data_IF_358015557241
#
_entry.id   IF_358015557241
#
_cell.length_a   1.000
_cell.length_b   1.000
_cell.length_c   1.000
_cell.angle_alpha   90.00
_cell.angle_beta   90.00
_cell.angle_gamma   90.00
#
_symmetry.space_group_name_H-M   'P 1'
#
loop_
_entity.id
_entity.type
_entity.pdbx_description
1 polymer ?
#
# COMPACT_ATOMS: atom_id res chain seq x y z
N UNK A 1 45.98 22.05 -21.56
CA UNK A 1 45.77 23.21 -20.50
C UNK A 1 45.72 21.86 -19.27
N UNK A 2 46.79 22.12 -18.07
CA UNK A 2 46.93 20.80 -17.34
C UNK A 2 45.99 20.92 -16.20
N UNK A 3 45.77 19.43 -15.67
CA UNK A 3 44.87 19.01 -15.23
C UNK A 3 44.64 18.95 -13.42
N UNK A 4 45.46 20.06 -12.84
CA UNK A 4 46.27 19.99 -11.70
C UNK A 4 45.50 21.43 -11.28
N UNK A 5 44.17 22.16 -11.72
CA UNK A 5 43.90 23.58 -11.15
C UNK A 5 42.13 23.69 -11.06
N UNK A 6 41.52 21.89 -10.76
CA UNK A 6 40.17 21.40 -10.45
C UNK A 6 39.69 21.70 -9.57
N UNK A 7 40.91 21.99 -8.08
CA UNK A 7 40.32 22.16 -6.73
C UNK A 7 39.83 23.24 -6.15
N UNK A 8 39.92 23.93 -6.65
CA UNK A 8 39.66 25.98 -6.52
C UNK A 8 38.26 26.35 -7.27
N UNK A 9 36.94 25.81 -7.59
CA UNK A 9 35.54 26.67 -7.40
C UNK A 9 34.73 26.27 -6.91
N UNK A 10 34.08 27.21 -6.50
CA UNK A 10 33.04 27.79 -5.40
C UNK A 10 31.42 26.62 -5.95
N UNK A 11 31.28 26.16 -5.31
CA UNK A 11 30.35 25.31 -5.76
C UNK A 11 28.88 26.63 -5.86
N UNK A 12 28.60 26.45 -6.98
CA UNK A 12 27.34 27.62 -7.58
C UNK A 12 25.98 26.94 -7.56
N UNK A 13 25.32 27.43 -6.99
CA UNK A 13 23.58 26.93 -7.11
C UNK A 13 23.35 27.28 -7.92
N UNK A 14 22.92 26.45 -8.62
CA UNK A 14 22.75 26.56 -10.37
C UNK A 14 20.89 26.62 -9.89
N UNK A 15 20.29 27.51 -9.75
CA UNK A 15 19.07 27.72 -9.79
C UNK A 15 18.94 27.13 -11.15
N UNK A 16 17.60 26.67 -11.56
CA UNK A 16 16.76 26.36 -12.82
C UNK A 16 15.44 26.93 -13.16
N UNK A 17 15.71 28.28 -14.02
CA UNK A 17 14.77 28.66 -13.91
C UNK A 17 13.26 28.68 -14.17
N UNK A 18 11.95 28.82 -13.59
CA UNK A 18 10.46 28.54 -13.69
C UNK A 18 10.22 29.21 -15.16
N UNK A 19 10.47 27.66 -16.47
CA UNK A 19 9.38 27.79 -17.68
C UNK A 19 9.05 26.37 -17.28
N UNK A 20 7.95 25.85 -17.06
CA UNK A 20 7.15 24.80 -17.67
C UNK A 20 7.04 24.47 -18.71
N UNK A 21 7.21 22.98 -18.93
CA UNK A 21 6.57 22.19 -19.69
C UNK A 21 6.07 21.31 -19.27
N UNK A 22 4.83 21.49 -19.48
CA UNK A 22 3.87 20.79 -18.97
C UNK A 22 3.79 18.99 -19.78
N UNK A 23 4.64 18.05 -19.52
CA UNK A 23 4.01 16.98 -19.41
C UNK A 23 3.37 16.12 -18.95
N UNK A 24 2.07 15.68 -20.21
CA UNK A 24 1.02 15.04 -19.53
C UNK A 24 1.43 13.77 -19.40
N UNK A 25 1.83 13.02 -18.24
CA UNK A 25 2.28 11.62 -18.23
C UNK A 25 0.51 10.92 -17.72
N UNK A 26 0.22 10.09 -18.42
CA UNK A 26 -1.36 9.78 -17.90
C UNK A 26 -0.95 8.62 -16.94
N UNK A 27 -1.50 8.08 -16.04
CA UNK A 27 -1.64 7.12 -15.04
C UNK A 27 -2.35 5.65 -16.17
N UNK A 28 -1.21 4.61 -15.82
CA UNK A 28 -2.05 3.76 -17.11
C UNK A 28 -3.53 3.42 -16.51
N UNK A 29 -4.19 3.09 -17.29
CA UNK A 29 -5.68 2.82 -16.95
C UNK A 29 -5.73 1.26 -15.90
N UNK A 30 -6.47 1.32 -14.90
CA UNK A 30 -7.36 0.23 -14.17
C UNK A 30 -7.18 -0.85 -15.37
N UNK A 31 -6.85 -2.31 -14.62
CA UNK A 31 -7.74 -3.41 -15.20
C UNK A 31 -9.11 -3.27 -15.45
N UNK A 32 -9.82 -2.72 -16.45
CA UNK A 32 -11.37 -2.75 -16.27
C UNK A 32 -11.66 -3.93 -15.89
N UNK A 33 -13.06 -4.42 -15.04
CA UNK A 33 -13.65 -5.22 -14.67
C UNK A 33 -14.90 -5.68 -15.90
N UNK A 34 -14.00 -6.48 -17.05
CA UNK A 34 -15.19 -7.27 -17.82
C UNK A 34 -15.98 -8.17 -17.36
N UNK A 35 -16.80 -7.98 -17.33
CA UNK A 35 -18.21 -8.48 -17.29
C UNK A 35 -19.46 -7.52 -18.01
N UNK A 36 -19.34 -8.29 -19.51
CA UNK A 36 -20.92 -8.14 -20.27
C UNK A 36 -21.15 -7.21 -21.08
N UNK A 37 -21.12 -7.54 -22.97
CA UNK A 37 -21.52 -7.46 -23.75
C UNK A 37 -23.00 -6.86 -24.40
N UNK A 38 -23.61 -6.33 -24.99
CA UNK A 38 -22.89 -5.67 -26.61
C UNK A 38 -23.88 -4.49 -27.06
N UNK A 39 -23.66 -3.97 -27.95
CA UNK A 39 -23.82 -2.81 -29.37
C UNK A 39 -25.63 -2.52 -29.80
N UNK A 40 -25.63 -1.84 -30.43
CA UNK A 40 -25.15 -0.89 -31.26
C UNK A 40 -25.23 0.40 -31.15
N UNK A 41 -24.66 1.91 -32.03
CA UNK A 41 -24.91 1.89 -33.32
C UNK A 41 -24.38 3.18 -33.94
N UNK A 42 -23.92 3.82 -35.35
CA UNK A 42 -24.00 4.74 -35.90
C UNK A 42 -23.55 6.07 -35.63
N UNK A 43 -22.33 6.42 -36.39
CA UNK A 43 -21.95 6.79 -38.19
C UNK A 43 -21.82 8.49 -38.07
N UNK A 44 -21.00 8.88 -38.92
CA UNK A 44 -20.74 9.91 -40.03
C UNK A 44 -19.77 11.11 -39.34
N UNK A 45 -18.80 11.43 -40.62
CA UNK A 45 -18.03 12.33 -41.08
C UNK A 45 -18.73 12.74 -42.32
N UNK A 46 -18.62 14.01 -42.92
CA UNK A 46 -17.43 14.82 -43.41
C UNK A 46 -17.77 15.96 -43.38
N UNK A 47 -16.36 16.66 -43.54
CA UNK A 47 -15.60 17.82 -44.50
C UNK A 47 -16.25 19.55 -45.06
N UNK A 48 -15.57 20.37 -44.87
CA UNK A 48 -15.09 21.15 -45.81
C UNK A 48 -15.05 22.79 -45.79
N UNK A 49 -13.65 23.47 -45.82
CA UNK A 49 -13.90 25.06 -46.29
C UNK A 49 -14.60 26.13 -46.12
N UNK A 50 -13.56 26.65 -46.00
CA UNK A 50 -12.34 27.74 -46.42
C UNK A 50 -12.47 29.29 -46.31
N UNK A 51 -11.32 29.90 -45.87
CA UNK A 51 -10.87 31.40 -46.02
C UNK A 51 -11.68 32.26 -45.54
N UNK A 52 -10.48 33.18 -44.71
CA UNK A 52 -10.96 34.64 -44.35
C UNK A 52 -9.32 35.25 -43.76
N UNK A 53 -8.41 35.82 -44.24
CA UNK A 53 -7.19 36.65 -44.04
C UNK A 53 -7.27 37.48 -42.99
N UNK A 54 -6.35 37.67 -42.60
CA UNK A 54 -5.10 38.85 -41.69
C UNK A 54 -5.88 39.72 -40.20
N UNK A 55 -5.40 40.20 -38.87
CA UNK A 55 -3.95 40.24 -39.10
C UNK A 55 -3.83 40.44 -37.23
N UNK A 56 -2.62 39.62 -37.29
CA UNK A 56 -1.65 39.89 -36.05
C UNK A 56 -1.39 38.78 -35.04
N UNK A 57 -0.02 37.94 -35.16
CA UNK A 57 1.21 37.72 -33.88
C UNK A 57 1.73 37.08 -34.39
N UNK A 58 2.95 37.83 -34.58
CA UNK A 58 4.05 36.91 -34.42
C UNK A 58 4.28 35.87 -33.50
N UNK A 59 3.89 34.54 -33.56
CA UNK A 59 4.58 32.92 -32.97
C UNK A 59 5.22 32.43 -33.83
N UNK A 60 6.66 32.26 -33.57
CA UNK A 60 7.75 31.63 -34.28
C UNK A 60 7.03 30.23 -33.41
N UNK A 61 6.80 29.66 -34.12
CA UNK A 61 7.19 28.01 -33.79
C UNK A 61 8.20 27.50 -32.73
N UNK A 62 8.59 27.76 -31.69
CA UNK A 62 9.28 27.59 -30.43
C UNK A 62 9.79 25.62 -31.03
N UNK A 63 9.77 25.30 -31.65
CA UNK A 63 10.45 23.69 -31.73
C UNK A 63 11.60 24.05 -31.89
N UNK A 64 12.11 24.30 -30.62
CA UNK A 64 13.77 24.40 -29.79
C UNK A 64 13.86 22.73 -30.19
N UNK A 65 14.35 21.95 -31.66
CA UNK A 65 15.02 20.84 -31.64
C UNK A 65 16.50 21.10 -31.71
N UNK A 66 16.70 20.45 -30.92
CA UNK A 66 18.30 20.52 -30.21
C UNK A 66 18.77 20.19 -30.77
N UNK A 67 19.21 21.25 -32.20
CA UNK A 67 20.20 20.80 -33.28
C UNK A 67 21.46 20.50 -32.92
N UNK A 68 21.94 19.43 -33.30
CA UNK A 68 23.59 18.98 -33.17
C UNK A 68 24.89 20.11 -32.12
N UNK A 69 24.96 18.92 -30.65
CA UNK A 69 25.66 18.93 -30.10
C UNK A 69 26.82 17.68 -30.99
N UNK A 70 27.69 18.61 -30.88
CA UNK A 70 28.72 17.33 -31.80
C UNK A 70 29.24 16.53 -30.93
N UNK A 71 29.05 14.92 -31.25
CA UNK A 71 29.42 13.45 -31.07
C UNK A 71 29.51 13.84 -29.44
N UNK A 72 31.08 14.90 -29.54
CA UNK A 72 31.66 14.43 -28.26
C UNK A 72 31.24 15.33 -27.15
N UNK A 73 29.92 16.46 -27.25
CA UNK A 73 29.76 17.11 -26.65
C UNK A 73 28.93 16.31 -25.85
N UNK A 74 27.66 15.60 -27.02
CA UNK A 74 26.47 14.94 -26.50
C UNK A 74 26.85 13.38 -25.96
N UNK A 75 28.26 13.04 -25.99
CA UNK A 75 28.85 11.69 -25.46
C UNK A 75 29.25 12.69 -24.00
N UNK A 76 30.09 13.79 -23.92
CA UNK A 76 30.17 14.46 -22.55
C UNK A 76 29.01 14.74 -21.45
N UNK A 77 27.89 15.30 -22.21
CA UNK A 77 26.97 15.44 -21.92
C UNK A 77 26.36 13.84 -21.14
N UNK A 78 26.14 12.70 -22.03
CA UNK A 78 25.50 11.37 -21.83
C UNK A 78 26.87 10.84 -20.69
N UNK A 79 28.18 10.63 -20.68
CA UNK A 79 28.94 10.98 -19.52
C UNK A 79 28.66 11.57 -18.41
N UNK A 80 28.07 12.87 -18.56
CA UNK A 80 28.05 13.22 -17.74
C UNK A 80 26.66 13.14 -16.22
N UNK A 81 25.67 12.75 -17.00
CA UNK A 81 24.38 11.98 -17.00
C UNK A 81 24.72 10.76 -16.37
N UNK A 82 25.38 10.03 -16.97
CA UNK A 82 26.34 8.69 -15.94
C UNK A 82 27.27 9.23 -15.04
N UNK A 83 27.51 9.98 -14.86
CA UNK A 83 28.28 10.10 -13.51
C UNK A 83 27.95 10.32 -12.93
N UNK A 84 26.52 11.30 -12.98
CA UNK A 84 25.67 11.69 -12.04
C UNK A 84 24.86 10.63 -11.40
N UNK A 85 24.56 9.74 -12.33
CA UNK A 85 24.20 8.52 -12.13
C UNK A 85 24.80 7.53 -11.42
N UNK A 86 25.89 7.30 -11.43
CA UNK A 86 26.83 6.76 -10.09
C UNK A 86 27.07 7.76 -8.87
N UNK A 87 26.33 8.95 -8.45
CA UNK A 87 26.57 9.61 -7.19
C UNK A 87 25.71 10.13 -6.92
N UNK A 88 24.22 9.43 -7.24
CA UNK A 88 22.97 10.35 -6.87
C UNK A 88 22.60 11.86 -7.18
N UNK A 89 21.10 11.62 -7.51
CA UNK A 89 20.59 13.55 -7.82
C UNK A 89 20.26 14.07 -6.50
N UNK A 90 21.00 14.87 -6.21
CA UNK A 90 20.65 16.00 -5.26
C UNK A 90 20.01 17.22 -5.82
N UNK A 91 18.38 17.61 -5.57
CA UNK A 91 17.93 18.32 -5.97
C UNK A 91 18.31 19.85 -5.24
N UNK A 92 18.51 19.74 -3.88
CA UNK A 92 18.85 20.91 -2.93
C UNK A 92 17.40 21.31 -2.19
N UNK A 93 17.32 22.87 -1.74
CA UNK A 93 16.48 22.90 -0.90
C UNK A 93 14.81 23.68 -1.74
N UNK A 94 13.79 23.04 -1.51
CA UNK A 94 12.82 23.47 -1.50
C UNK A 94 11.91 22.69 -2.66
N UNK A 95 11.14 22.83 -3.24
CA UNK A 95 10.25 21.94 -3.64
C UNK A 95 10.84 21.74 -5.21
N UNK A 96 10.91 20.50 -6.04
CA UNK A 96 11.14 20.25 -6.94
C UNK A 96 10.67 19.07 -7.56
N UNK A 97 10.91 19.03 -9.03
CA UNK A 97 10.35 18.42 -10.01
C UNK A 97 11.76 17.58 -10.69
N UNK A 98 11.38 16.30 -10.46
CA UNK A 98 12.93 15.12 -10.92
C UNK A 98 11.71 14.11 -11.82
N UNK A 99 12.47 13.99 -13.11
CA UNK A 99 12.06 13.04 -14.12
C UNK A 99 13.26 12.33 -14.47
N UNK A 100 13.85 10.96 -13.93
CA UNK A 100 14.78 10.17 -14.19
C UNK A 100 14.92 8.94 -14.87
N UNK A 101 15.83 8.41 -15.33
CA UNK A 101 15.98 7.08 -15.96
C UNK A 101 16.51 6.02 -14.85
N UNK A 102 15.77 4.80 -15.31
CA UNK A 102 16.22 3.57 -14.38
C UNK A 102 17.61 3.73 -13.67
N UNK A 103 17.91 2.92 -12.56
CA UNK A 103 18.97 3.20 -11.70
C UNK A 103 19.68 4.31 -11.43
N UNK A 104 18.40 5.59 -11.35
CA UNK A 104 18.82 6.62 -10.69
C UNK A 104 19.05 6.48 -8.77
N UNK A 105 20.23 7.33 -8.22
CA UNK A 105 20.18 7.72 -6.66
C UNK A 105 19.11 9.02 -6.28
N UNK A 106 18.14 9.45 -6.17
CA UNK A 106 17.76 10.76 -5.97
C UNK A 106 17.15 10.80 -4.31
N UNK A 107 17.81 12.07 -3.89
CA UNK A 107 17.48 12.70 -2.89
C UNK A 107 16.88 14.01 -3.10
N UNK A 108 15.70 14.48 -2.46
CA UNK A 108 14.64 15.71 -2.78
C UNK A 108 15.13 16.52 -1.63
N UNK A 109 15.57 16.54 -0.28
CA UNK A 109 15.94 16.89 0.75
C UNK A 109 15.18 17.57 1.06
N UNK A 110 15.02 19.15 1.62
CA UNK A 110 14.25 20.13 2.01
C UNK A 110 13.03 20.43 1.21
N UNK A 111 11.47 20.83 1.67
CA UNK A 111 10.87 20.60 0.68
C UNK A 111 9.86 19.40 0.11
N UNK A 112 8.47 20.31 -0.53
CA UNK A 112 7.31 19.14 -1.21
C UNK A 112 7.94 18.57 -2.79
N UNK A 113 8.77 17.41 -2.85
CA UNK A 113 9.39 17.20 -3.70
C UNK A 113 8.10 16.20 -4.88
N UNK A 114 8.01 16.46 -6.27
CA UNK A 114 7.78 15.53 -6.93
C UNK A 114 8.91 14.71 -7.87
N UNK A 115 9.43 13.61 -7.34
CA UNK A 115 9.78 12.79 -7.74
C UNK A 115 9.85 11.22 -8.69
N UNK A 116 9.85 11.40 -9.89
CA UNK A 116 9.68 10.40 -10.80
C UNK A 116 11.12 9.07 -11.06
N UNK A 117 10.53 8.50 -11.14
CA UNK A 117 12.07 7.80 -11.52
C UNK A 117 11.74 6.45 -11.91
N UNK A 118 12.76 5.44 -12.67
CA UNK A 118 12.44 4.18 -14.07
C UNK A 118 13.08 3.23 -12.89
N UNK A 119 13.00 1.93 -13.42
CA UNK A 119 13.19 1.10 -12.46
C UNK A 119 14.27 0.82 -11.18
N UNK A 120 15.02 -0.45 -10.67
CA UNK A 120 16.10 -0.21 -9.97
C UNK A 120 16.53 1.17 -9.15
N UNK A 121 15.58 2.15 -9.00
CA UNK A 121 16.24 2.93 -8.25
C UNK A 121 16.30 3.73 -6.77
N UNK A 122 17.29 4.08 -6.48
CA UNK A 122 16.58 4.43 -4.84
C UNK A 122 16.46 5.82 -4.50
N UNK A 123 15.24 6.37 -4.24
CA UNK A 123 15.09 7.52 -3.86
C UNK A 123 15.07 7.68 -2.39
N UNK A 124 15.20 9.07 -1.49
CA UNK A 124 14.90 9.24 -0.76
C UNK A 124 14.65 11.16 -0.73
N UNK A 125 13.22 11.05 -0.31
CA UNK A 125 11.95 12.16 -0.80
C UNK A 125 13.21 13.16 0.28
N UNK A 126 12.55 12.96 1.84
CA UNK A 126 13.77 14.19 2.57
C UNK A 126 12.64 14.69 3.70
N UNK A 127 12.70 15.86 3.74
CA UNK A 127 11.72 16.47 4.78
C UNK A 127 10.66 17.26 3.95
N UNK A 128 9.37 17.21 4.03
CA UNK A 128 8.34 17.80 3.38
C UNK A 128 7.71 16.67 2.86
N UNK A 129 5.83 17.13 2.38
CA UNK A 129 5.38 16.27 2.10
C UNK A 129 5.78 15.69 0.60
N UNK A 130 6.36 14.34 0.12
CA UNK A 130 6.82 14.27 -1.26
C UNK A 130 6.29 13.55 -1.53
N UNK A 131 5.99 13.65 -3.09
CA UNK A 131 5.05 12.84 -4.50
C UNK A 131 6.11 11.90 -4.59
N UNK A 132 6.27 10.56 -4.68
CA UNK A 132 7.43 9.72 -5.42
C UNK A 132 6.30 8.54 -6.27
N UNK A 133 6.90 8.45 -7.23
CA UNK A 133 6.55 7.91 -8.74
C UNK A 133 7.63 6.66 -8.71
N UNK A 134 7.58 5.26 -8.42
CA UNK A 134 8.86 4.58 -9.01
C UNK A 134 8.32 3.18 -9.83
N UNK A 135 9.20 2.89 -10.97
CA UNK A 135 8.83 1.88 -11.37
C UNK A 135 9.51 0.65 -10.43
N UNK A 136 9.50 -0.59 -11.25
CA UNK A 136 9.77 -2.03 -10.28
C UNK A 136 10.78 -1.78 -9.42
N UNK A 137 11.50 -2.38 -8.75
CA UNK A 137 12.95 -3.15 -7.88
C UNK A 137 13.06 -1.60 -7.29
N UNK A 138 12.88 -0.76 -6.74
CA UNK A 138 12.92 0.18 -6.51
C UNK A 138 13.24 0.64 -5.14
N UNK A 139 14.27 1.22 -4.38
CA UNK A 139 14.12 1.11 -2.60
C UNK A 139 13.85 2.87 -2.56
N UNK A 140 12.92 2.84 -1.91
CA UNK A 140 12.38 4.27 -1.85
C UNK A 140 12.17 4.37 -0.50
N UNK A 141 12.77 5.94 0.53
CA UNK A 141 12.31 6.43 1.63
C UNK A 141 11.65 7.80 1.15
N UNK A 142 10.22 8.09 1.91
CA UNK A 142 9.28 8.48 1.79
C UNK A 142 10.16 10.22 2.71
N UNK A 143 10.12 9.83 4.15
CA UNK A 143 10.94 10.37 5.27
C UNK A 143 10.52 11.10 6.23
N UNK A 144 10.35 12.90 6.15
CA UNK A 144 9.72 13.06 7.27
C UNK A 144 8.62 14.31 6.43
N UNK A 145 7.33 13.64 6.86
CA UNK A 145 6.29 14.63 6.63
C UNK A 145 5.49 13.82 6.05
N UNK A 146 4.12 14.14 5.61
CA UNK A 146 3.15 13.49 4.87
C UNK A 146 2.96 13.13 3.61
N UNK A 147 3.81 11.77 3.35
CA UNK A 147 4.28 11.43 2.26
C UNK A 147 3.36 10.75 1.23
N UNK A 148 3.70 10.66 -0.46
CA UNK A 148 3.04 10.00 -1.42
C UNK A 148 4.03 8.86 -2.14
N UNK A 149 3.51 8.08 -1.67
CA UNK A 149 4.59 6.54 -2.82
C UNK A 149 3.77 5.82 -3.65
N UNK A 150 4.18 5.38 -4.83
CA UNK A 150 4.02 4.71 -5.69
C UNK A 150 5.17 3.81 -6.16
N UNK A 151 5.07 2.80 -5.93
CA UNK A 151 5.97 1.54 -6.67
C UNK A 151 5.13 0.49 -7.32
N UNK A 152 6.07 0.23 -8.38
CA UNK A 152 5.50 -1.14 -9.04
C UNK A 152 6.48 -2.05 -8.33
N UNK A 153 6.38 -2.87 -9.10
CA UNK A 153 6.69 -5.06 -8.58
C UNK A 153 8.08 -4.45 -7.98
N UNK A 154 8.06 -5.64 -6.82
CA UNK A 154 9.57 -6.18 -6.25
C UNK A 154 10.51 -4.50 -5.60
N UNK A 155 9.18 -3.47 -5.27
CA UNK A 155 9.80 -2.43 -4.75
C UNK A 155 10.09 -2.41 -3.22
N UNK A 156 10.66 -1.63 -2.39
CA UNK A 156 10.94 -1.71 -0.71
C UNK A 156 10.54 -0.13 -0.65
N UNK A 157 9.60 0.04 0.08
CA UNK A 157 9.09 1.40 0.66
C UNK A 157 8.88 1.22 1.80
N UNK A 158 9.64 2.42 2.57
CA UNK A 158 9.38 3.15 3.56
C UNK A 158 8.53 4.97 3.73
N UNK A 159 7.56 4.70 4.74
CA UNK A 159 6.69 6.11 4.64
C UNK A 159 8.47 7.02 5.10
N UNK A 160 8.25 7.07 6.98
CA UNK A 160 8.72 7.54 7.46
C UNK A 160 8.24 8.07 8.71
N UNK A 161 8.42 9.18 8.81
CA UNK A 161 7.54 9.99 10.35
C UNK A 161 6.85 10.96 9.08
N UNK A 162 5.18 10.72 9.67
CA UNK A 162 4.18 11.44 8.90
C UNK A 162 2.94 10.30 8.97
N UNK A 163 1.54 10.99 7.98
CA UNK A 163 0.50 9.99 7.86
C UNK A 163 0.58 9.86 6.72
N UNK A 164 1.53 8.83 6.17
CA UNK A 164 2.35 8.80 4.61
C UNK A 164 0.78 8.14 3.82
N UNK A 165 0.85 7.50 2.60
CA UNK A 165 -0.03 7.10 1.51
C UNK A 165 0.83 6.20 0.62
N UNK A 166 0.95 4.81 0.88
CA UNK A 166 2.23 3.70 0.38
C UNK A 166 1.28 3.65 -0.68
N UNK A 167 1.53 2.84 -1.69
CA UNK A 167 0.87 2.34 -2.89
C UNK A 167 2.46 0.97 -3.46
N UNK A 168 2.08 -0.21 -2.97
CA UNK A 168 3.28 -1.45 -3.61
C UNK A 168 2.31 -2.60 -4.46
N UNK A 169 3.06 -2.41 -5.63
CA UNK A 169 2.27 -3.70 -6.67
C UNK A 169 3.43 -4.62 -6.16
N UNK A 170 2.39 -6.07 -6.58
CA UNK A 170 3.40 -6.61 -6.95
C UNK A 170 4.71 -7.54 -5.86
N UNK A 171 5.00 -8.19 -5.14
CA UNK A 171 5.83 -8.67 -4.18
C UNK A 171 6.90 -7.70 -4.05
N UNK A 172 5.83 -6.43 -3.56
CA UNK A 172 6.38 -5.41 -2.83
C UNK A 172 6.80 -5.35 -1.07
N UNK A 173 7.65 -4.79 -0.89
CA UNK A 173 7.61 -4.73 0.86
C UNK A 173 7.21 -3.00 1.38
N UNK A 174 6.34 -3.21 2.54
CA UNK A 174 5.99 -1.86 2.64
C UNK A 174 5.83 -1.86 3.66
N UNK A 175 7.02 -0.53 4.49
CA UNK A 175 7.13 -0.47 6.10
C UNK A 175 6.01 1.32 5.83
N UNK A 176 5.03 1.57 6.23
CA UNK A 176 4.38 2.40 6.89
C UNK A 176 5.55 3.93 7.63
N UNK A 177 5.66 3.27 8.93
CA UNK A 177 6.48 4.15 10.31
C UNK A 177 5.70 4.72 11.03
N UNK A 178 6.22 5.70 11.20
CA UNK A 178 5.57 7.01 12.68
C UNK A 178 4.39 7.29 11.91
N UNK A 179 3.33 7.35 12.57
CA UNK A 179 2.06 8.06 12.07
C UNK A 179 1.21 7.41 11.61
N UNK A 180 -0.34 8.14 11.28
CA UNK A 180 -1.16 7.17 10.90
C UNK A 180 -1.53 7.09 9.05
N UNK A 181 -0.98 5.73 9.25
CA UNK A 181 -0.27 5.74 7.97
C UNK A 181 -1.83 4.82 6.99
N UNK A 182 -2.08 5.00 5.37
CA UNK A 182 -2.57 4.62 4.28
C UNK A 182 -1.59 3.49 3.79
N UNK A 183 -1.83 2.30 3.59
CA UNK A 183 -0.79 1.51 2.42
C UNK A 183 -2.07 0.84 1.83
N UNK A 184 -1.66 0.42 0.42
CA UNK A 184 -2.52 -0.11 -0.60
C UNK A 184 -1.12 -1.04 -0.71
N UNK A 185 -1.76 -2.72 -0.84
CA UNK A 185 -0.35 -3.93 -1.14
C UNK A 185 -1.02 -4.90 -2.31
N UNK A 186 -0.19 -4.87 -3.57
CA UNK A 186 -1.17 -5.80 -4.13
C UNK A 186 -0.32 -7.11 -4.32
N UNK A 187 -0.54 -8.49 -4.54
CA UNK A 187 0.00 -9.73 -4.64
C UNK A 187 1.54 -10.01 -4.23
N UNK A 188 1.36 -11.01 -3.32
CA UNK A 188 2.14 -11.18 -2.79
C UNK A 188 3.02 -10.30 -2.00
N UNK A 189 2.57 -9.07 -1.57
CA UNK A 189 3.50 -8.06 -1.08
C UNK A 189 3.62 -8.10 0.63
N UNK A 190 4.12 -7.40 1.47
CA UNK A 190 4.43 -7.86 2.65
C UNK A 190 4.09 -6.49 3.33
N UNK A 191 3.31 -5.93 4.35
CA UNK A 191 3.12 -4.66 4.37
C UNK A 191 3.78 -4.66 5.91
N UNK A 192 3.98 -3.69 6.74
CA UNK A 192 4.12 -3.29 7.98
C UNK A 192 3.45 -1.85 8.72
N UNK A 193 2.69 -1.96 9.21
CA UNK A 193 1.90 -0.12 9.25
C UNK A 193 2.88 0.54 10.30
N UNK A 194 3.50 -0.07 11.48
CA UNK A 194 4.51 0.85 12.27
C UNK A 194 3.46 1.17 13.40
N UNK A 195 3.69 2.41 13.71
CA UNK A 195 3.73 3.15 15.07
C UNK A 195 1.98 3.76 14.78
N UNK A 196 0.96 3.88 14.83
CA UNK A 196 0.06 4.52 15.00
C UNK A 196 -1.51 3.95 14.41
N UNK A 197 -2.48 4.70 13.88
CA UNK A 197 -3.22 3.80 13.69
C UNK A 197 -3.65 4.09 11.74
N UNK A 198 -3.41 2.61 11.77
CA UNK A 198 -3.09 2.42 10.02
C UNK A 198 -4.32 1.70 9.63
N UNK A 199 -4.44 2.31 8.33
CA UNK A 199 -5.62 1.93 6.85
C UNK A 199 -4.45 0.83 6.07
N UNK A 200 -4.56 -0.47 6.05
CA UNK A 200 -4.00 -1.29 5.49
C UNK A 200 -5.19 -2.43 4.68
N UNK A 201 -4.72 -1.80 3.25
CA UNK A 201 -5.66 -2.87 2.30
C UNK A 201 -4.58 -3.86 1.29
N UNK A 202 -5.09 -5.13 1.74
CA UNK A 202 -3.74 -6.11 0.72
C UNK A 202 -4.69 -7.07 0.41
N UNK A 203 -4.08 -7.61 -0.82
CA UNK A 203 -4.76 -8.52 -2.37
C UNK A 203 -4.04 -9.38 -2.60
N UNK A 204 -4.04 -10.28 -2.55
CA UNK A 204 -3.80 -11.71 -3.44
C UNK A 204 -2.42 -12.60 -2.84
N UNK A 205 -2.54 -13.38 -1.38
CA UNK A 205 -1.72 -14.14 -0.44
C UNK A 205 -0.59 -12.95 -0.10
N UNK A 206 -0.93 -11.60 0.23
CA UNK A 206 0.21 -10.75 0.80
C UNK A 206 0.00 -10.73 2.29
N UNK A 207 1.08 -10.57 3.13
CA UNK A 207 0.98 -9.95 4.38
C UNK A 207 0.82 -8.94 4.57
N UNK A 208 -0.09 -8.57 5.97
CA UNK A 208 0.00 -7.50 6.62
C UNK A 208 -0.03 -7.44 7.96
N UNK A 209 0.90 -6.82 8.76
CA UNK A 209 0.97 -6.34 10.10
C UNK A 209 0.71 -5.06 9.99
N UNK A 210 -0.37 -4.62 11.48
CA UNK A 210 -1.26 -3.19 11.30
C UNK A 210 0.34 -2.95 12.42
N UNK A 211 0.56 -3.27 13.29
CA UNK A 211 1.48 -3.09 14.49
C UNK A 211 0.94 -2.56 15.71
N UNK A 212 1.49 -1.09 15.60
CA UNK A 212 0.78 -0.91 17.51
C UNK A 212 0.04 0.28 17.19
N UNK A 213 -1.23 0.55 17.22
CA UNK A 213 -2.43 1.81 17.60
C UNK A 213 -3.96 0.60 17.32
N UNK A 214 -4.76 1.22 16.78
CA UNK A 214 -6.22 0.88 16.99
C UNK A 214 -6.27 0.87 14.73
N UNK A 215 -6.03 -0.34 14.97
CA UNK A 215 -5.82 -0.27 13.08
C UNK A 215 -7.01 -0.99 12.16
N UNK A 216 -7.22 -0.59 10.94
CA UNK A 216 -8.08 -0.80 10.19
C UNK A 216 -7.43 -1.96 9.14
N UNK A 217 -7.75 -2.88 9.00
CA UNK A 217 -7.02 -3.97 8.17
C UNK A 217 -8.37 -4.72 7.32
N UNK A 218 -7.47 -4.90 6.22
CA UNK A 218 -8.38 -5.63 5.07
C UNK A 218 -7.45 -6.63 4.29
N UNK A 219 -7.73 -7.63 4.63
CA UNK A 219 -7.19 -8.33 3.70
C UNK A 219 -8.33 -9.10 3.15
N UNK A 220 -7.73 -9.78 1.40
CA UNK A 220 -8.29 -10.66 0.30
C UNK A 220 -7.68 -11.50 -0.03
N UNK A 221 -8.17 -12.82 -0.08
CA UNK A 221 -7.49 -13.71 -1.49
C UNK A 221 -6.42 -14.26 -0.74
N UNK A 222 -6.70 -15.07 -0.05
CA UNK A 222 -5.56 -15.95 0.71
C UNK A 222 -4.47 -15.04 1.88
N UNK A 223 -4.84 -13.92 1.96
CA UNK A 223 -3.97 -13.14 2.82
C UNK A 223 -3.96 -13.35 3.97
N UNK A 224 -2.87 -13.40 4.82
CA UNK A 224 -2.33 -13.07 6.05
C UNK A 224 -2.36 -12.03 7.33
N UNK A 225 -3.10 -11.71 7.95
CA UNK A 225 -3.37 -10.47 8.35
C UNK A 225 -2.46 -10.63 9.97
N UNK A 226 -2.29 -9.74 10.78
CA UNK A 226 -1.82 -9.68 11.97
C UNK A 226 -2.06 -8.10 12.39
N UNK A 227 -2.92 -8.29 13.33
CA UNK A 227 -3.63 -6.50 13.86
C UNK A 227 -2.25 -6.02 14.63
N UNK A 228 -1.80 -6.58 15.99
CA UNK A 228 -0.58 -6.13 16.37
C UNK A 228 -1.09 -5.95 17.84
N UNK A 229 -0.80 -4.62 18.32
CA UNK A 229 -1.40 -4.10 19.39
C UNK A 229 -2.44 -2.63 19.65
N UNK A 230 -3.60 -3.24 20.08
CA UNK A 230 -4.55 -1.90 19.97
C UNK A 230 -6.04 -2.66 19.59
N UNK A 231 -6.80 -1.68 19.36
CA UNK A 231 -8.52 -2.72 19.50
C UNK A 231 -9.19 -2.15 17.65
N UNK A 232 -8.12 -3.62 16.97
CA UNK A 232 -8.51 -3.16 15.40
C UNK A 232 -9.43 -3.97 14.92
N UNK A 233 -9.64 -3.20 14.10
CA UNK A 233 -10.93 -3.73 12.92
C UNK A 233 -10.14 -3.92 11.88
N UNK A 234 -10.89 -5.98 11.85
CA UNK A 234 -9.65 -6.63 10.89
C UNK A 234 -11.32 -6.78 9.61
N UNK A 235 -10.98 -7.26 8.39
CA UNK A 235 -11.92 -7.51 7.68
C UNK A 235 -11.21 -8.73 6.58
N UNK A 236 -11.56 -9.86 6.78
CA UNK A 236 -10.64 -10.69 5.35
C UNK A 236 -11.88 -11.73 5.04
N UNK A 237 -11.50 -12.25 3.56
CA UNK A 237 -12.26 -12.77 2.79
C UNK A 237 -11.28 -13.81 1.82
N UNK A 238 -11.91 -14.98 1.17
CA UNK A 238 -11.64 -15.75 0.55
C UNK A 238 -10.58 -16.51 0.88
N UNK A 239 -10.83 -17.60 2.01
CA UNK A 239 -9.52 -18.48 2.71
C UNK A 239 -8.48 -17.63 3.67
N UNK A 240 -8.44 -16.84 4.03
CA UNK A 240 -7.25 -15.43 4.46
C UNK A 240 -7.50 -15.70 5.96
N UNK A 241 -6.08 -16.01 6.63
CA UNK A 241 -5.56 -15.98 7.88
C UNK A 241 -5.75 -14.67 8.71
N UNK A 242 -5.82 -14.46 10.08
CA UNK A 242 -6.52 -13.27 10.62
C UNK A 242 -5.53 -13.86 12.15
N UNK A 243 -4.62 -13.06 12.82
CA UNK A 243 -4.28 -12.51 13.95
C UNK A 243 -5.10 -11.77 14.33
N UNK A 244 -5.60 -11.01 15.70
CA UNK A 244 -6.31 -9.88 15.88
C UNK A 244 -5.02 -9.24 16.21
N UNK A 245 -4.58 -9.84 17.62
CA UNK A 245 -3.30 -9.96 18.34
C UNK A 245 -3.53 -9.28 20.21
N UNK A 246 -2.75 -8.22 20.72
CA UNK A 246 -3.41 -7.61 21.74
C UNK A 246 -3.79 -6.36 21.65
N UNK A 247 -5.70 -7.04 22.33
CA UNK A 247 -6.40 -5.72 22.54
C UNK A 247 -8.09 -6.11 22.30
N UNK A 248 -8.84 -5.58 22.65
CA UNK A 248 -9.91 -5.95 21.79
C UNK A 248 -10.79 -5.91 20.71
N UNK A 249 -10.56 -6.84 19.66
CA UNK A 249 -10.42 -7.06 18.29
C UNK A 249 -12.02 -6.99 17.76
N UNK A 250 -12.39 -6.54 16.59
CA UNK A 250 -13.49 -6.24 16.12
C UNK A 250 -13.27 -7.10 14.19
N UNK A 251 -13.16 -8.28 13.96
CA UNK A 251 -12.84 -9.10 13.22
C UNK A 251 -13.75 -9.52 12.17
N UNK A 252 -14.23 -9.45 11.19
CA UNK A 252 -15.04 -9.68 10.04
C UNK A 252 -14.86 -10.75 8.94
N UNK A 253 -15.15 -11.71 9.27
CA UNK A 253 -15.01 -12.72 8.12
C UNK A 253 -16.05 -13.18 7.44
N UNK A 254 -15.25 -13.19 5.68
CA UNK A 254 -16.79 -13.10 4.88
C UNK A 254 -16.49 -14.33 3.88
N UNK A 255 -16.80 -15.00 3.31
CA UNK A 255 -16.62 -16.74 2.84
C UNK A 255 -16.01 -17.39 3.90
N UNK A 256 -14.80 -18.29 3.31
CA UNK A 256 -13.97 -18.81 4.41
C UNK A 256 -12.88 -18.18 5.00
N UNK A 257 -12.85 -18.32 6.14
CA UNK A 257 -11.17 -17.42 6.81
C UNK A 257 -11.15 -18.27 8.38
N UNK A 258 -9.64 -18.07 8.45
CA UNK A 258 -9.45 -18.72 9.74
C UNK A 258 -8.98 -17.54 10.43
N UNK A 259 -9.49 -17.70 12.08
CA UNK A 259 -9.30 -16.58 12.99
C UNK A 259 -8.15 -17.30 13.81
N UNK A 260 -6.83 -16.63 14.08
CA UNK A 260 -6.12 -17.53 15.55
C UNK A 260 -6.38 -16.66 16.50
N UNK A 261 -6.13 -17.58 17.58
CA UNK A 261 -6.05 -16.73 19.04
C UNK A 261 -5.54 -17.73 20.02
N UNK A 262 -4.79 -16.79 21.19
CA UNK A 262 -4.22 -16.69 22.32
C UNK A 262 -4.72 -16.36 23.53
N UNK A 263 -4.39 -16.89 24.60
CA UNK A 263 -4.59 -16.35 25.83
C UNK A 263 -4.02 -14.97 25.56
N UNK A 264 -4.31 -14.11 26.33
CA UNK A 264 -3.18 -12.77 26.33
C UNK A 264 -3.65 -11.95 25.45
N UNK A 265 -4.72 -12.61 24.16
CA UNK A 265 -4.89 -11.83 23.03
C UNK A 265 -5.90 -10.51 23.71
N UNK A 266 -6.85 -10.91 24.24
CA UNK A 266 -8.01 -10.37 24.81
C UNK A 266 -9.25 -10.91 24.57
N UNK A 267 -10.25 -9.81 24.18
CA UNK A 267 -11.90 -10.08 24.08
C UNK A 267 -12.22 -9.77 22.73
N UNK A 268 -12.26 -10.66 21.64
CA UNK A 268 -12.40 -10.19 20.67
C UNK A 268 -13.89 -10.87 20.23
N UNK A 269 -14.32 -9.71 19.32
CA UNK A 269 -15.88 -10.01 18.20
C UNK A 269 -15.51 -10.54 17.15
N UNK A 270 -16.24 -11.42 16.61
CA UNK A 270 -15.81 -12.11 15.23
C UNK A 270 -17.82 -12.03 14.69
N UNK A 271 -17.85 -11.30 14.05
CA UNK A 271 -18.74 -11.36 12.67
C UNK A 271 -18.03 -12.89 11.46
N UNK A 272 -19.34 -14.04 11.25
CA UNK A 272 -18.74 -14.86 10.54
C UNK A 272 -19.95 -14.54 9.49
N UNK A 273 -19.62 -13.84 8.48
CA UNK A 273 -20.39 -13.65 6.89
C UNK A 273 -20.50 -15.56 6.41
N UNK A 274 -19.93 -16.59 7.05
CA UNK A 274 -19.27 -17.52 6.10
C UNK A 274 -18.62 -18.89 7.00
N UNK A 275 -18.32 -19.67 6.33
CA UNK A 275 -17.31 -20.54 7.13
C UNK A 275 -16.13 -20.19 7.81
N UNK A 276 -16.49 -20.13 9.09
CA UNK A 276 -15.10 -19.56 10.03
C UNK A 276 -14.73 -20.74 10.85
N UNK A 277 -12.83 -21.02 10.66
CA UNK A 277 -12.31 -21.85 11.51
C UNK A 277 -11.31 -21.14 12.89
N UNK A 278 -11.68 -20.89 13.62
CA UNK A 278 -10.72 -20.11 15.52
C UNK A 278 -9.78 -21.38 15.57
N UNK A 279 -8.64 -20.79 15.20
CA UNK A 279 -7.57 -21.65 15.72
C UNK A 279 -6.81 -21.76 17.19
N UNK A 280 -6.80 -22.13 18.25
CA UNK A 280 -6.06 -22.18 19.16
C UNK A 280 -4.90 -22.58 19.30
N UNK A 281 -3.71 -21.89 20.32
CA UNK A 281 -2.60 -22.30 20.44
C UNK A 281 -2.40 -22.92 21.70
N UNK A 282 -1.12 -22.95 21.77
CA UNK A 282 -1.00 -24.27 22.90
C UNK A 282 -1.52 -23.24 24.58
N UNK A 283 -2.08 -22.28 24.48
CA UNK A 283 -2.36 -21.45 25.71
C UNK A 283 -3.60 -22.03 26.37
N UNK A 284 -4.28 -22.31 24.53
CA UNK A 284 -5.81 -22.96 24.91
C UNK A 284 -5.73 -24.12 25.07
N UNK A 285 -6.07 -24.88 26.08
CA UNK A 285 -6.77 -26.25 25.89
C UNK A 285 -8.28 -26.71 25.57
N UNK A 286 -8.55 -27.52 25.36
CA UNK A 286 -9.43 -27.62 24.42
C UNK A 286 -10.79 -28.28 25.53
N UNK A 287 -10.34 -28.58 26.64
CA UNK A 287 -10.99 -28.62 28.33
C UNK A 287 -11.43 -27.51 29.10
N UNK A 288 -10.72 -26.42 28.56
CA UNK A 288 -10.36 -25.25 29.29
C UNK A 288 -11.78 -24.47 28.57
N UNK A 289 -12.39 -24.19 27.36
CA UNK A 289 -13.29 -23.84 26.82
C UNK A 289 -14.64 -24.66 26.92
N UNK A 290 -15.66 -23.13 27.44
CA UNK A 290 -16.77 -23.10 27.13
C UNK A 290 -17.34 -22.46 26.50
N UNK A 291 -18.66 -22.87 26.02
CA UNK A 291 -19.47 -21.98 24.98
C UNK A 291 -20.96 -21.93 25.57
N UNK A 292 -21.34 -20.84 25.57
CA UNK A 292 -22.77 -20.62 26.09
C UNK A 292 -23.20 -19.68 24.32
N UNK A 293 -24.72 -19.69 24.67
CA UNK A 293 -25.21 -18.94 23.46
C UNK A 293 -26.63 -18.07 23.78
N UNK A 294 -26.68 -17.13 23.05
CA UNK A 294 -27.81 -16.45 23.43
C UNK A 294 -28.19 -15.87 22.15
N UNK A 295 -29.03 -16.16 21.71
CA UNK A 295 -29.89 -16.17 20.22
C UNK A 295 -29.19 -16.05 19.41
N UNK A 296 -28.26 -15.28 18.36
CA UNK A 296 -27.57 -15.40 17.04
C UNK A 296 -26.25 -15.50 17.71
N UNK A 297 -25.84 -15.15 18.92
CA UNK A 297 -24.47 -14.70 19.75
C UNK A 297 -24.11 -15.97 20.00
N UNK A 298 -22.55 -16.76 19.84
CA UNK A 298 -22.00 -17.45 20.77
C UNK A 298 -20.88 -16.81 21.64
N UNK A 299 -20.75 -17.03 22.67
CA UNK A 299 -19.74 -16.54 23.45
C UNK A 299 -18.90 -17.76 23.99
N UNK A 300 -17.43 -17.68 24.04
CA UNK A 300 -15.97 -18.61 24.08
C UNK A 300 -15.49 -17.99 25.27
N UNK A 301 -15.78 -18.74 26.43
CA UNK A 301 -14.91 -18.05 28.09
C UNK A 301 -13.79 -18.65 27.94
N UNK A 302 -12.51 -18.81 28.46
CA UNK A 302 -11.68 -20.13 28.93
C UNK A 302 -11.63 -19.92 30.83
N UNK A 303 -11.45 -21.47 30.92
CA UNK A 303 -11.60 -21.35 32.18
C UNK A 303 -10.01 -20.55 33.18
N UNK A 304 -10.64 -20.24 33.89
CA UNK A 304 -9.38 -18.74 34.46
C UNK A 304 -8.85 -17.66 33.74
N UNK A 305 -9.81 -17.78 32.90
CA UNK A 305 -9.73 -16.19 32.35
C UNK A 305 -10.63 -15.37 32.65
N UNK A 306 -11.02 -13.69 32.80
CA UNK A 306 -11.99 -13.37 31.83
C UNK A 306 -11.57 -12.41 30.56
N UNK A 307 -11.10 -13.24 29.51
CA UNK A 307 -10.95 -13.02 28.18
C UNK A 307 -12.00 -13.69 27.70
N UNK A 308 -12.80 -13.63 26.69
CA UNK A 308 -13.68 -13.76 26.05
C UNK A 308 -14.13 -13.74 24.30
N UNK A 309 -14.51 -15.02 23.16
CA UNK A 309 -14.76 -14.66 21.60
C UNK A 309 -16.08 -14.84 21.71
N UNK A 310 -16.61 -13.69 21.46
CA UNK A 310 -17.60 -13.00 20.99
C UNK A 310 -17.87 -13.18 19.49
N UNK A 311 -18.56 -14.36 19.15
CA UNK A 311 -19.19 -14.55 17.95
C UNK A 311 -20.56 -14.79 17.14
N UNK A 312 -20.94 -13.44 16.50
CA UNK A 312 -21.98 -13.16 15.81
C UNK A 312 -22.35 -13.93 14.52
N UNK A 313 -23.65 -14.58 14.50
CA UNK A 313 -23.52 -15.52 13.28
C UNK A 313 -24.94 -14.99 12.71
N UNK A 314 -24.42 -14.25 11.70
CA UNK A 314 -25.96 -13.41 10.62
C UNK A 314 -26.66 -14.67 10.10
N UNK A 315 -25.94 -15.73 9.50
CA UNK A 315 -26.81 -16.79 9.27
C UNK A 315 -26.72 -18.16 10.04
N UNK A 316 -27.72 -18.89 10.19
CA UNK A 316 -28.08 -19.90 11.12
C UNK A 316 -27.53 -21.03 10.99
N UNK A 317 -26.71 -20.97 9.51
CA UNK A 317 -26.19 -22.42 9.39
C UNK A 317 -24.67 -22.12 8.72
N UNK A 318 -24.26 -20.81 9.47
CA UNK A 318 -22.76 -20.26 9.49
C UNK A 318 -22.04 -21.90 10.06
N UNK A 319 -21.30 -22.57 9.36
CA UNK A 319 -20.36 -23.42 9.74
C UNK A 319 -19.19 -22.93 10.99
N UNK A 320 -18.97 -22.95 12.31
CA UNK A 320 -17.55 -22.95 12.82
C UNK A 320 -17.25 -23.54 13.67
N UNK A 321 -15.71 -23.94 13.22
CA UNK A 321 -15.05 -24.97 14.01
C UNK A 321 -14.43 -24.32 14.85
N UNK A 322 -13.96 -24.94 16.25
CA UNK A 322 -12.65 -24.69 16.96
C UNK A 322 -11.48 -26.22 16.61
N UNK A 323 -10.45 -25.34 16.53
CA UNK A 323 -9.38 -26.40 16.19
C UNK A 323 -8.20 -26.06 17.51
N UNK A 324 -7.69 -27.04 18.01
CA UNK A 324 -6.92 -26.65 19.21
C UNK A 324 -5.60 -27.38 19.36
N UNK A 325 -4.50 -26.96 19.22
CA UNK A 325 -2.71 -27.36 19.14
C UNK A 325 -2.62 -28.50 19.75
N UNK A 326 -3.61 -29.71 20.18
CA UNK A 326 -3.27 -31.04 19.93
C UNK A 326 -3.99 -31.99 19.39
N UNK A 327 -4.64 -31.46 18.28
CA UNK A 327 -5.59 -31.97 16.95
C UNK A 327 -6.81 -31.68 17.33
N UNK A 328 -7.50 -31.90 18.31
CA UNK A 328 -8.50 -32.47 18.51
C UNK A 328 -9.67 -31.07 17.94
N UNK A 329 -10.75 -31.10 17.52
CA UNK A 329 -11.62 -30.12 17.24
C UNK A 329 -13.05 -30.38 17.26
N UNK A 330 -13.86 -29.26 17.68
CA UNK A 330 -14.84 -28.99 18.25
C UNK A 330 -15.49 -28.02 17.09
N UNK A 331 -17.00 -28.44 16.32
CA UNK A 331 -18.13 -27.80 15.94
C UNK A 331 -19.28 -26.75 17.00
N UNK A 332 -18.90 -26.02 16.28
CA UNK A 332 -20.21 -25.14 17.46
C UNK A 332 -21.67 -25.30 16.88
N UNK A 333 -22.05 -26.31 17.16
CA UNK A 333 -23.70 -26.62 16.13
C UNK A 333 -24.43 -25.33 17.33
N UNK A 334 -25.43 -24.82 16.44
CA UNK A 334 -26.66 -24.66 17.33
C UNK A 334 -27.52 -25.45 17.70
N UNK A 335 -27.62 -25.68 19.14
CA UNK A 335 -28.24 -26.72 19.86
C UNK A 335 -29.91 -26.92 19.49
N UNK A 336 -31.14 -27.59 18.49
CA UNK A 336 -32.01 -27.90 17.92
C UNK A 336 -32.83 -27.23 19.26
N UNK A 337 -32.41 -26.84 20.53
CA UNK A 337 -33.48 -26.32 21.35
C UNK A 337 -33.84 -25.20 22.01
N UNK A 338 -34.05 -24.25 21.17
CA UNK A 338 -34.97 -23.19 21.29
C UNK A 338 -36.06 -22.80 20.85
N UNK A 339 -37.40 -23.40 20.57
CA UNK A 339 -38.59 -23.31 20.42
C UNK A 339 -38.42 -21.53 20.81
N UNK A 340 -39.36 -20.83 20.08
CA UNK A 340 -39.74 -19.69 20.03
C UNK A 340 -40.71 -19.85 21.29
N UNK A 341 -40.48 -18.95 22.31
CA UNK A 341 -41.50 -19.14 23.38
C UNK A 341 -42.75 -18.50 22.94
N UNK A 342 -44.21 -18.61 22.84
CA UNK A 342 -45.33 -18.62 22.21
C UNK A 342 -45.44 -17.09 22.74
#
# INVERSE_FOLDING_TARGET
MNITDLHRLPLVPIAISQQRPQFHFEAPKEPGNDLQDPSPSDTETPSSTTSGAANGSQDRENTSRLTTASPEVAQTFLNFLTQLQERGFFSGSGEDHLNLIPGAGVNGSDGDDHIAVGSAASVNGGDGDDTIYAWSNSAIEGGNGDDFVSAWSQSRISGGDGNDRLSGWSQSRIEGGNGDDRIDAWSQSWVDGGDGNDNIAVWSDSYAAGGAGDDIISGWSGSVIDGGSGDDIISVRDDSEVTGGTGDDKITVSGSGTVNYALGDGSDTITARGTLAIRFDDSVAADSVQVSYEGSTATIGFAGSEETITVQRPAPDTAITLSFADGTTRSLERGASESPIA
#
